data_IF_819827229044
#
_entry.id   IF_819827229044
#
_cell.length_a   1.000
_cell.length_b   1.000
_cell.length_c   1.000
_cell.angle_alpha   90.00
_cell.angle_beta   90.00
_cell.angle_gamma   90.00
#
_symmetry.space_group_name_H-M   'P 1'
#
loop_
_entity.id
_entity.type
_entity.pdbx_description
1 polymer ?
#
# COMPACT_ATOMS: atom_id res chain seq x y z
N UNK A 1 13.66 2.73 -17.94
CA UNK A 1 13.16 1.78 -16.32
C UNK A 1 12.09 0.95 -16.78
N UNK A 2 11.92 -0.13 -16.96
CA UNK A 2 11.20 -1.26 -17.27
C UNK A 2 9.61 -0.77 -16.29
N UNK A 3 8.37 -1.14 -16.73
CA UNK A 3 7.46 -1.03 -16.45
C UNK A 3 7.10 -2.09 -15.11
N UNK A 4 7.66 -3.03 -15.46
CA UNK A 4 7.26 -4.03 -14.53
C UNK A 4 8.34 -3.86 -13.12
N UNK A 5 9.39 -3.49 -13.43
CA UNK A 5 10.40 -2.46 -12.06
C UNK A 5 9.92 -1.37 -11.94
N UNK A 6 9.32 -0.74 -11.95
CA UNK A 6 8.73 0.27 -11.58
C UNK A 6 7.55 -0.17 -10.35
N UNK A 7 6.82 -1.31 -10.74
CA UNK A 7 5.81 -1.18 -10.06
C UNK A 7 6.07 -2.31 -8.85
N UNK A 8 7.55 -3.10 -9.07
CA UNK A 8 7.95 -4.06 -7.94
C UNK A 8 8.69 -3.18 -7.00
N UNK A 9 9.14 -2.27 -7.56
CA UNK A 9 9.98 -0.72 -6.47
C UNK A 9 8.64 -0.12 -5.74
N UNK A 10 7.21 0.31 -6.56
CA UNK A 10 6.30 1.06 -5.94
C UNK A 10 6.18 0.01 -4.45
N UNK A 11 5.33 -1.37 -5.12
CA UNK A 11 5.26 -2.21 -3.67
C UNK A 11 6.05 -2.51 -2.63
N UNK A 12 7.47 -2.44 -2.95
CA UNK A 12 8.31 -2.50 -1.94
C UNK A 12 8.62 -1.06 -1.32
N UNK A 13 8.41 -0.09 -2.20
CA UNK A 13 7.89 1.37 -0.79
C UNK A 13 7.11 1.66 -0.07
N UNK A 14 5.55 0.84 -0.78
CA UNK A 14 4.19 0.85 -0.01
C UNK A 14 4.37 0.06 1.41
N UNK A 15 5.41 -1.25 1.13
CA UNK A 15 5.05 -1.85 2.19
C UNK A 15 6.05 -1.97 3.69
N UNK A 16 7.28 -1.10 2.92
CA UNK A 16 7.98 -0.64 3.51
C UNK A 16 7.53 0.37 5.38
N UNK A 17 6.56 1.49 3.74
CA UNK A 17 6.18 2.42 5.09
C UNK A 17 4.94 1.91 5.26
N UNK A 18 4.35 0.88 5.14
CA UNK A 18 3.24 0.19 5.77
C UNK A 18 3.75 -0.21 6.89
N UNK A 19 4.84 -0.53 6.73
CA UNK A 19 5.81 -1.32 8.09
C UNK A 19 6.11 -0.19 9.28
N UNK A 20 6.66 0.75 8.80
CA UNK A 20 7.09 2.17 9.10
C UNK A 20 5.87 2.30 9.96
N UNK A 21 5.01 3.04 9.38
CA UNK A 21 3.66 3.29 9.95
C UNK A 21 3.28 2.52 11.20
N UNK A 22 3.33 1.31 10.94
CA UNK A 22 2.93 0.72 11.94
C UNK A 22 3.17 0.21 13.23
N UNK A 23 5.09 0.61 13.21
CA UNK A 23 5.80 0.29 14.07
C UNK A 23 5.65 1.96 14.75
N UNK A 24 5.46 2.85 14.05
CA UNK A 24 5.36 4.13 14.66
C UNK A 24 4.70 4.93 15.47
N UNK A 25 3.38 4.12 15.27
CA UNK A 25 1.78 3.84 15.48
C UNK A 25 1.65 4.62 16.96
N UNK A 26 1.12 5.41 17.66
CA UNK A 26 1.14 5.75 18.56
C UNK A 26 -0.17 5.10 19.11
N UNK A 27 -0.34 3.65 20.06
CA UNK A 27 -0.78 2.41 20.33
C UNK A 27 -2.77 3.11 21.49
N UNK A 28 -1.51 4.50 22.16
CA UNK A 28 -2.31 4.93 23.17
C UNK A 28 -3.30 5.65 22.90
N UNK A 29 -3.05 6.91 21.54
CA UNK A 29 -4.14 7.38 20.36
C UNK A 29 -4.34 7.03 19.48
N UNK A 30 -4.44 5.82 18.91
CA UNK A 30 -4.83 5.39 18.20
C UNK A 30 -5.37 6.58 17.03
N UNK A 31 -6.48 7.10 17.15
CA UNK A 31 -7.30 8.01 16.72
C UNK A 31 -6.67 9.69 16.65
N UNK A 32 -5.55 10.27 17.08
CA UNK A 32 -5.07 11.35 16.76
C UNK A 32 -4.41 11.25 15.73
N UNK A 33 -5.17 12.07 14.93
CA UNK A 33 -4.93 12.35 13.35
C UNK A 33 -3.42 13.12 13.39
N UNK A 34 -3.65 13.59 14.61
CA UNK A 34 -2.14 14.86 14.94
C UNK A 34 -1.03 13.61 14.83
N UNK A 35 -0.57 12.98 15.86
CA UNK A 35 0.41 11.87 16.46
C UNK A 35 0.47 10.71 15.75
N UNK A 36 -0.77 10.69 14.76
CA UNK A 36 -0.27 9.07 13.62
C UNK A 36 -0.42 9.73 12.52
N UNK A 37 -0.34 11.01 11.51
CA UNK A 37 -0.68 10.70 10.62
C UNK A 37 0.05 10.68 9.33
N UNK A 38 1.41 10.30 9.77
CA UNK A 38 2.08 9.67 8.57
C UNK A 38 1.75 7.93 8.40
N UNK A 39 1.19 7.54 9.19
CA UNK A 39 1.02 6.05 9.91
C UNK A 39 -0.43 6.14 8.92
N UNK A 40 -1.42 7.24 9.07
CA UNK A 40 -2.45 7.24 8.38
C UNK A 40 -2.39 7.21 6.62
N UNK A 41 -1.59 7.77 6.59
CA UNK A 41 -1.03 8.44 4.74
C UNK A 41 -0.52 6.85 4.45
N UNK A 42 0.20 6.59 5.36
CA UNK A 42 1.00 4.91 4.33
C UNK A 42 -0.46 4.17 4.35
N UNK A 43 -1.26 3.69 5.59
CA UNK A 43 -2.57 3.07 5.15
C UNK A 43 -3.22 3.54 3.91
N UNK A 44 -3.22 4.85 3.84
CA UNK A 44 -4.22 5.18 2.62
C UNK A 44 -3.57 5.17 1.48
N UNK A 45 -2.34 5.09 1.55
CA UNK A 45 -1.14 4.29 0.45
C UNK A 45 -1.38 3.29 -0.01
N UNK A 46 -1.35 2.53 1.29
CA UNK A 46 -1.78 0.78 1.08
C UNK A 46 -3.00 0.47 0.35
N UNK A 47 -4.18 1.08 1.21
CA UNK A 47 -5.42 0.89 0.66
C UNK A 47 -5.61 0.66 -0.84
N UNK A 48 -5.22 2.04 -1.52
CA UNK A 48 -5.15 2.69 -2.69
C UNK A 48 -4.48 1.29 -3.59
N UNK A 49 -3.10 1.20 -3.39
CA UNK A 49 -2.49 0.13 -3.69
C UNK A 49 -2.81 -1.37 -4.19
N UNK A 50 -2.92 -1.65 -3.42
CA UNK A 50 -4.22 -3.07 -2.86
C UNK A 50 -5.42 -3.20 -3.74
N UNK A 51 -6.05 -1.81 -4.06
CA UNK A 51 -7.57 -2.14 -4.72
C UNK A 51 -6.44 -1.80 -6.01
N UNK A 52 -5.85 -1.46 -6.73
CA UNK A 52 -5.08 -1.68 -7.93
C UNK A 52 -4.67 -2.71 -8.02
N UNK A 53 -3.99 -3.01 -7.54
CA UNK A 53 -3.58 -4.68 -7.65
C UNK A 53 -4.18 -5.73 -7.88
N UNK A 54 -5.00 -5.94 -6.97
CA UNK A 54 -6.30 -6.25 -6.91
C UNK A 54 -7.56 -6.32 -8.43
N UNK A 55 -7.76 -5.30 -9.11
CA UNK A 55 -8.25 -5.06 -9.96
C UNK A 55 -7.18 -5.42 -11.27
N UNK A 56 -6.21 -5.07 -11.12
CA UNK A 56 -4.96 -5.68 -12.27
C UNK A 56 -5.00 -7.45 -12.19
N UNK A 57 -4.57 -7.66 -11.00
CA UNK A 57 -4.77 -9.45 -11.11
C UNK A 57 -6.12 -10.17 -11.81
N UNK A 58 -7.54 -9.41 -11.10
CA UNK A 58 -7.91 -10.04 -11.52
C UNK A 58 -8.58 -9.60 -12.89
N UNK A 59 -7.85 -8.50 -13.83
CA UNK A 59 -8.30 -8.45 -15.16
C UNK A 59 -7.15 -9.74 -15.49
N UNK A 60 -5.98 -9.81 -15.43
CA UNK A 60 -4.74 -10.91 -15.99
C UNK A 60 -5.99 -12.09 -15.89
N UNK A 61 -6.37 -12.78 -14.53
CA UNK A 61 -7.06 -13.79 -14.74
C UNK A 61 -8.08 -14.01 -15.56
N UNK A 62 -8.90 -12.95 -15.73
CA UNK A 62 -10.03 -13.32 -17.08
C UNK A 62 -8.93 -13.68 -18.62
N UNK A 63 -7.86 -12.61 -18.52
CA UNK A 63 -7.38 -13.18 -19.93
C UNK A 63 -6.84 -14.47 -20.45
N UNK A 64 -6.26 -14.85 -18.32
CA UNK A 64 -5.56 -16.34 -19.17
C UNK A 64 -6.31 -17.19 -19.06
N UNK A 65 -8.10 -17.16 -18.67
CA UNK A 65 -9.15 -18.28 -18.39
C UNK A 65 -9.93 -17.95 -19.66
N UNK A 66 -9.76 -17.33 -20.76
CA UNK A 66 -10.37 -16.78 -22.12
C UNK A 66 -9.70 -17.63 -23.11
#
# INVERSE_FOLDING_TARGET
>A
MNKKNLEKGATFIVLLWLVYGIFNLNSENLWSIKDNWFSFLGFIAFIAYLAYSLKKAAKQQDIENS
#
